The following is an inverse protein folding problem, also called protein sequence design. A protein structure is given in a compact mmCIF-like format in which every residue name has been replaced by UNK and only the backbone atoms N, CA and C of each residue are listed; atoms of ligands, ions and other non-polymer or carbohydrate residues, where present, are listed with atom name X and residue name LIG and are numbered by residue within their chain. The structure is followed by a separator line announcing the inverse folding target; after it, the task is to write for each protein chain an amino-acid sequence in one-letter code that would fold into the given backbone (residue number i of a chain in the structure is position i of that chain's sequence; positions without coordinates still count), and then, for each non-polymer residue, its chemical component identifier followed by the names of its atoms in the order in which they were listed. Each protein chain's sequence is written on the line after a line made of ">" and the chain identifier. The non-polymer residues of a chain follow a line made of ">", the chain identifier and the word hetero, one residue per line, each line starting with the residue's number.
data_IF_274926638642
#
_entry.id   IF_274926638642
#
_cell.length_a   1.000
_cell.length_b   1.000
_cell.length_c   1.000
_cell.angle_alpha   90.00
_cell.angle_beta   90.00
_cell.angle_gamma   90.00
#
_symmetry.space_group_name_H-M   'P 1'
#
loop_
_entity.id
_entity.type
_entity.pdbx_description
1 polymer ?
#
# COMPACT_ATOMS: atom_id res chain seq x y z
N UNK A 1 25.66 46.00 -8.31
CA UNK A 1 25.85 44.89 -9.54
C UNK A 1 25.94 43.25 -9.06
N UNK A 2 24.84 42.68 -8.63
CA UNK A 2 24.66 41.30 -8.23
C UNK A 2 24.50 40.49 -9.87
N UNK A 3 25.61 39.24 -9.70
CA UNK A 3 26.03 38.71 -11.17
C UNK A 3 24.88 37.79 -11.17
N UNK A 4 24.91 37.99 -13.03
CA UNK A 4 23.17 37.04 -13.37
C UNK A 4 23.59 35.89 -13.73
N UNK A 5 25.14 35.12 -13.28
CA UNK A 5 25.18 34.00 -12.66
C UNK A 5 24.27 33.28 -11.60
N UNK A 6 24.48 33.76 -10.51
CA UNK A 6 23.53 33.24 -9.35
C UNK A 6 22.02 33.25 -9.13
N UNK A 7 21.41 34.17 -10.32
CA UNK A 7 20.08 33.80 -10.43
C UNK A 7 19.70 32.42 -11.47
N UNK A 8 20.73 32.13 -12.19
CA UNK A 8 20.64 30.58 -13.13
C UNK A 8 20.56 29.42 -12.25
N UNK A 9 21.98 29.48 -11.27
CA UNK A 9 21.50 28.94 -10.45
C UNK A 9 20.44 28.34 -9.43
N UNK A 10 19.49 29.18 -9.05
CA UNK A 10 18.31 29.27 -8.47
C UNK A 10 17.27 28.51 -9.03
N UNK A 11 17.94 28.80 -10.54
CA UNK A 11 16.30 28.39 -11.08
C UNK A 11 16.42 26.72 -11.00
N UNK A 12 17.61 26.47 -11.22
CA UNK A 12 17.89 24.94 -11.33
C UNK A 12 17.80 23.88 -10.31
N UNK A 13 17.64 24.82 -9.42
CA UNK A 13 17.34 24.06 -7.67
C UNK A 13 16.14 23.65 -7.46
N UNK A 14 15.14 24.55 -8.45
CA UNK A 14 14.22 24.33 -8.14
C UNK A 14 13.27 22.91 -8.92
N UNK A 15 13.75 22.11 -9.90
CA UNK A 15 13.30 21.42 -10.61
C UNK A 15 13.55 20.01 -10.26
N UNK A 16 14.44 19.86 -8.65
CA UNK A 16 14.73 18.37 -8.43
C UNK A 16 13.82 18.35 -6.97
N UNK A 17 12.47 19.22 -6.45
CA UNK A 17 11.50 19.07 -6.08
C UNK A 17 10.81 18.10 -6.17
N UNK A 18 10.80 16.78 -5.92
CA UNK A 18 10.09 15.80 -5.53
C UNK A 18 8.44 15.78 -6.49
N UNK A 19 8.65 15.62 -7.58
CA UNK A 19 7.68 14.58 -8.03
C UNK A 19 7.06 13.46 -7.54
N UNK A 20 6.87 13.23 -6.15
CA UNK A 20 6.36 12.09 -5.63
C UNK A 20 4.86 12.33 -6.05
N UNK A 21 4.85 11.78 -7.36
CA UNK A 21 2.97 12.27 -7.89
C UNK A 21 2.65 10.90 -7.15
N UNK A 22 1.68 10.50 -6.37
CA UNK A 22 1.45 8.98 -6.19
C UNK A 22 1.20 8.60 -6.90
N UNK A 23 1.76 8.21 -7.89
CA UNK A 23 1.16 6.74 -8.25
C UNK A 23 0.81 5.90 -7.42
N UNK A 24 -0.32 5.29 -7.54
CA UNK A 24 -1.05 4.59 -6.80
C UNK A 24 -0.27 3.37 -7.13
N UNK A 25 0.96 2.82 -5.94
CA UNK A 25 1.64 1.80 -5.92
C UNK A 25 0.77 0.56 -6.00
N UNK A 26 0.97 0.18 -7.47
CA UNK A 26 -0.48 -1.22 -7.69
C UNK A 26 0.27 -2.28 -6.77
N UNK A 27 0.09 -2.38 -5.59
CA UNK A 27 -0.10 -3.16 -4.47
C UNK A 27 -0.75 -4.36 -4.50
N UNK A 28 -0.03 -5.83 -4.58
CA UNK A 28 -0.72 -7.20 -4.55
C UNK A 28 -0.53 -7.55 -2.87
N UNK A 29 -1.74 -8.48 -2.47
CA UNK A 29 -1.38 -9.32 -1.51
C UNK A 29 -1.80 -10.44 -1.50
N UNK A 30 -1.40 -11.14 -0.41
CA UNK A 30 -1.47 -12.42 -0.71
C UNK A 30 -2.95 -12.68 -0.31
N UNK A 31 -3.76 -13.53 -1.12
CA UNK A 31 -5.09 -13.63 -0.86
C UNK A 31 -5.65 -14.93 -0.44
N UNK A 32 -6.59 -14.96 1.02
CA UNK A 32 -6.67 -16.29 1.32
C UNK A 32 -8.24 -16.04 1.47
N UNK A 33 -9.28 -16.99 1.80
CA UNK A 33 -10.48 -17.00 2.27
C UNK A 33 -10.57 -18.37 2.93
N UNK A 34 -10.55 -18.94 4.27
CA UNK A 34 -11.46 -19.76 4.92
C UNK A 34 -12.78 -20.23 4.71
N UNK A 35 -13.60 -19.19 4.39
CA UNK A 35 -15.08 -19.05 3.69
C UNK A 35 -15.88 -19.00 2.11
N UNK A 36 -14.18 -19.53 1.52
CA UNK A 36 -14.32 -19.66 -0.12
C UNK A 36 -15.29 -20.21 -0.77
N UNK A 37 -16.13 -21.16 -0.44
CA UNK A 37 -17.28 -21.97 -0.91
C UNK A 37 -18.28 -21.02 -0.42
N UNK A 38 -18.72 -20.87 0.39
CA UNK A 38 -20.06 -19.76 0.91
C UNK A 38 -19.69 -18.69 0.07
N UNK A 39 -19.12 -18.10 0.24
CA UNK A 39 -18.50 -16.12 -0.38
C UNK A 39 -18.43 -16.46 -1.38
N UNK A 40 -18.89 -18.08 -2.35
CA UNK A 40 -17.98 -17.89 -4.26
C UNK A 40 -16.95 -17.22 -4.21
N UNK A 41 -16.00 -17.57 -3.82
CA UNK A 41 -14.08 -16.61 -3.63
C UNK A 41 -13.60 -17.70 -4.29
N UNK A 42 -12.22 -17.39 -4.64
CA UNK A 42 -11.24 -18.73 -4.78
C UNK A 42 -10.63 -18.90 -3.48
N UNK A 43 -10.38 -20.29 -2.86
CA UNK A 43 -9.80 -19.94 -1.82
C UNK A 43 -8.60 -19.09 -1.30
N UNK A 44 -7.62 -19.31 -2.61
CA UNK A 44 -6.22 -18.53 -2.28
C UNK A 44 -6.20 -17.76 -3.50
N UNK A 45 -5.01 -16.98 -3.93
CA UNK A 45 -4.77 -16.13 -4.81
C UNK A 45 -3.45 -14.90 -4.67
N UNK A 46 -3.24 -14.12 -5.37
CA UNK A 46 -3.10 -13.08 -5.19
C UNK A 46 -4.48 -11.63 -5.46
N UNK A 47 -4.58 -10.90 -4.25
CA UNK A 47 -5.42 -9.69 -4.82
C UNK A 47 -4.43 -8.66 -5.28
N UNK A 48 -4.79 -8.04 -6.16
CA UNK A 48 -4.23 -6.35 -6.63
C UNK A 48 -5.21 -5.40 -5.64
N UNK A 49 -4.81 -4.55 -5.13
CA UNK A 49 -5.11 -3.61 -4.10
C UNK A 49 -6.14 -2.72 -5.23
N UNK A 50 -7.32 -2.06 -4.97
CA UNK A 50 -7.65 -1.27 -5.55
C UNK A 50 -8.26 -0.02 -4.55
N UNK A 51 -7.61 1.26 -4.72
CA UNK A 51 -8.08 2.67 -3.54
C UNK A 51 -7.92 3.59 -4.23
N UNK A 52 -8.01 4.56 -3.51
CA UNK A 52 -7.73 6.25 -3.93
C UNK A 52 -6.23 6.75 -4.37
N UNK A 53 -5.95 6.73 -5.21
CA UNK A 53 -4.49 7.67 -5.99
C UNK A 53 -3.67 8.11 -4.87
N UNK A 54 -4.10 8.83 -3.88
CA UNK A 54 -4.10 9.73 -2.78
C UNK A 54 -3.78 9.42 -1.44
N UNK A 55 -4.47 7.70 -1.75
CA UNK A 55 -4.71 7.17 0.25
C UNK A 55 -3.11 5.83 0.00
N UNK A 56 -3.13 5.33 1.38
CA UNK A 56 -2.13 4.12 1.30
C UNK A 56 -2.73 2.85 1.60
N UNK A 57 -2.59 1.74 0.84
CA UNK A 57 -2.83 0.74 0.85
C UNK A 57 -2.17 -0.28 1.48
N UNK A 58 -2.60 -1.32 2.18
CA UNK A 58 -1.64 -2.37 2.84
C UNK A 58 -2.36 -3.96 2.71
N UNK A 59 -1.52 -4.75 3.46
CA UNK A 59 -2.19 -6.06 2.95
C UNK A 59 -2.29 -6.67 4.59
N UNK A 60 -3.08 -6.78 5.03
CA UNK A 60 -3.78 -7.62 6.35
C UNK A 60 -3.89 -8.86 6.25
N UNK A 61 -3.37 -9.78 7.33
CA UNK A 61 -3.68 -11.17 7.83
C UNK A 61 -4.44 -10.78 9.25
N UNK A 62 -5.43 -12.19 9.19
CA UNK A 62 -6.43 -12.85 10.18
C UNK A 62 -6.48 -14.29 10.11
N UNK A 63 -6.01 -14.53 11.60
CA UNK A 63 -6.02 -16.46 12.06
C UNK A 63 -6.84 -16.55 13.19
N UNK A 64 -6.81 -17.75 13.68
CA UNK A 64 -7.34 -18.09 15.20
C UNK A 64 -6.35 -18.59 15.70
N UNK A 65 -5.61 -18.56 16.54
CA UNK A 65 -4.64 -19.65 17.60
C UNK A 65 -5.83 -20.16 18.88
N UNK A 66 -5.37 -21.51 18.05
CA UNK A 66 -6.11 -22.73 19.16
C UNK A 66 -5.07 -23.10 19.92
N UNK A 67 -4.58 -22.88 21.28
CA UNK A 67 -3.49 -23.30 22.15
C UNK A 67 -1.92 -23.82 21.02
N UNK A 68 -1.82 -22.37 20.80
CA UNK A 68 -0.20 -22.90 19.34
C UNK A 68 -0.44 -23.35 18.37
N UNK A 69 -1.58 -23.56 17.77
CA UNK A 69 -2.07 -24.11 16.23
C UNK A 69 -2.83 -22.88 15.81
N UNK A 70 -2.04 -22.82 14.61
CA UNK A 70 -2.50 -21.37 14.05
C UNK A 70 -3.78 -21.60 12.21
N UNK A 71 -4.65 -21.09 12.98
CA UNK A 71 -5.73 -21.66 11.80
C UNK A 71 -6.00 -20.38 11.41
N UNK A 72 -5.13 -20.40 9.44
CA UNK A 72 -5.67 -19.19 8.96
C UNK A 72 -7.82 -18.42 8.76
N UNK A 73 -7.77 -17.14 8.50
CA UNK A 73 -9.15 -17.02 8.78
C UNK A 73 -9.34 -16.57 7.43
N UNK A 74 -8.57 -15.34 7.13
CA UNK A 74 -8.56 -14.59 6.13
C UNK A 74 -7.35 -13.62 5.91
N UNK A 75 -6.87 -13.38 4.44
CA UNK A 75 -5.72 -12.58 3.97
C UNK A 75 -6.18 -11.75 2.62
N UNK A 76 -5.72 -10.04 2.30
CA UNK A 76 -5.79 -9.85 1.75
C UNK A 76 -5.37 -8.26 1.54
N UNK A 77 -6.24 -7.17 0.79
CA UNK A 77 -6.08 -5.56 0.80
C UNK A 77 -7.03 -5.45 1.97
N UNK A 78 -6.17 -3.83 2.49
CA UNK A 78 -6.49 -3.26 3.66
C UNK A 78 -6.43 -2.10 3.42
N UNK A 79 -7.76 -1.17 3.22
CA UNK A 79 -7.80 0.51 2.54
C UNK A 79 -6.50 0.96 4.00
N UNK A 80 -6.74 2.39 3.58
CA UNK A 80 -5.96 3.20 4.58
C UNK A 80 -6.46 3.53 5.80
N UNK A 81 -5.61 2.62 6.78
CA UNK A 81 -5.56 2.61 8.06
C UNK A 81 -4.38 3.34 8.83
N UNK A 82 -4.61 4.56 10.00
CA UNK A 82 -3.37 4.91 10.49
C UNK A 82 -2.81 3.67 11.29
N UNK A 83 -3.63 2.48 11.86
CA UNK A 83 -2.77 1.70 12.53
C UNK A 83 -1.84 1.25 11.64
N UNK A 84 -2.04 0.51 10.80
CA UNK A 84 -0.77 0.26 9.43
C UNK A 84 0.10 0.96 9.21
N UNK A 85 0.61 2.00 9.75
CA UNK A 85 1.60 3.00 9.26
C UNK A 85 2.79 2.30 10.30
N UNK A 86 4.23 2.64 9.50
CA UNK A 86 5.57 2.18 10.26
C UNK A 86 5.71 3.01 11.28
N UNK A 87 5.96 2.21 12.79
CA UNK A 87 6.33 2.89 13.95
C UNK A 87 7.35 2.83 14.53
#
# INVERSE_FOLDING_TARGET
>A
MTAPWAALALLWGSLCAGSGRGEAETRECIYYNANWELERTNQSGLERCEGEQDKRLHCYASWRNSSGTIELVKKGCWLDDFNCYDR
#
